data_IF_288691014997
#
_entry.id   IF_288691014997
#
_cell.length_a   1.000
_cell.length_b   1.000
_cell.length_c   1.000
_cell.angle_alpha   90.00
_cell.angle_beta   90.00
_cell.angle_gamma   90.00
#
_symmetry.space_group_name_H-M   'P 1'
#
loop_
_entity.id
_entity.type
_entity.pdbx_description
1 polymer ?
#
# COMPACT_ATOMS: atom_id res chain seq x y z
N UNK A 1 46.64 19.88 17.90
CA UNK A 1 46.05 19.99 17.11
C UNK A 1 45.66 18.13 16.69
N UNK A 2 44.37 17.92 17.98
CA UNK A 2 43.81 16.84 17.59
C UNK A 2 42.45 16.76 16.35
N UNK A 3 42.42 15.82 15.49
CA UNK A 3 41.11 15.79 14.74
C UNK A 3 40.65 14.83 14.96
N UNK A 4 38.83 14.96 15.39
CA UNK A 4 38.09 14.15 15.70
C UNK A 4 37.56 13.92 14.66
N UNK A 5 37.65 12.32 13.79
CA UNK A 5 36.65 12.04 12.78
C UNK A 5 35.89 11.12 13.51
N UNK A 6 34.48 12.51 13.35
CA UNK A 6 33.38 11.41 13.26
C UNK A 6 32.41 10.26 12.43
N UNK A 7 32.66 8.71 12.71
CA UNK A 7 31.61 8.27 11.42
C UNK A 7 30.42 8.11 12.25
N UNK A 8 29.15 8.74 11.51
CA UNK A 8 28.45 8.58 11.59
C UNK A 8 27.53 7.07 11.16
N UNK A 9 26.95 5.88 11.77
CA UNK A 9 26.48 4.89 11.37
C UNK A 9 24.92 5.30 11.38
N UNK A 10 24.15 4.82 10.17
CA UNK A 10 23.00 5.22 9.86
C UNK A 10 22.44 3.40 10.26
N UNK A 11 21.14 3.61 11.04
CA UNK A 11 20.20 2.80 11.70
C UNK A 11 19.97 1.59 10.88
N UNK A 12 20.10 0.15 10.64
CA UNK A 12 18.92 -0.75 10.03
C UNK A 12 18.00 -1.01 10.58
N UNK A 13 16.69 -0.98 9.53
CA UNK A 13 15.70 -1.54 10.07
C UNK A 13 15.46 -2.87 10.30
N UNK A 14 14.63 -3.03 11.45
CA UNK A 14 14.80 -4.15 12.63
C UNK A 14 13.36 -4.67 11.82
N UNK A 15 13.69 -6.31 10.93
CA UNK A 15 12.84 -6.97 10.43
C UNK A 15 12.20 -7.83 11.80
N UNK A 16 11.01 -7.47 11.91
CA UNK A 16 9.70 -8.42 13.12
C UNK A 16 9.70 -9.73 12.11
N UNK A 17 10.84 -10.40 12.69
CA UNK A 17 10.01 -12.20 12.38
C UNK A 17 9.20 -12.45 13.75
N UNK A 18 7.83 -12.73 13.55
CA UNK A 18 7.13 -13.03 14.63
C UNK A 18 6.66 -14.56 14.28
N UNK A 19 6.60 -15.54 15.27
CA UNK A 19 6.19 -16.71 15.23
C UNK A 19 4.75 -17.08 14.36
N UNK A 20 4.36 -17.19 13.41
CA UNK A 20 2.72 -17.11 13.01
C UNK A 20 2.02 -18.64 13.27
N UNK A 21 2.61 -18.76 14.16
CA UNK A 21 1.49 -20.46 15.24
C UNK A 21 0.78 -20.58 16.26
N UNK A 22 0.51 -19.21 16.91
CA UNK A 22 -0.87 -18.65 17.74
C UNK A 22 -1.44 -17.43 17.50
N UNK A 23 -2.97 -18.27 17.42
CA UNK A 23 -3.98 -17.22 17.61
C UNK A 23 -3.84 -17.01 18.95
N UNK A 24 -4.12 -16.01 19.49
CA UNK A 24 -4.65 -15.82 20.96
C UNK A 24 -6.25 -15.35 21.33
N UNK A 25 -6.34 -16.93 22.12
CA UNK A 25 -7.97 -17.09 22.44
C UNK A 25 -8.37 -18.23 23.34
N UNK A 26 -8.05 -18.86 23.70
CA UNK A 26 -7.94 -20.18 24.71
C UNK A 26 -7.29 -19.80 26.23
N UNK A 27 -8.18 -19.19 26.81
CA UNK A 27 -7.75 -19.15 28.33
C UNK A 27 -8.35 -20.11 29.04
N UNK A 28 -7.31 -21.46 29.86
CA UNK A 28 -7.51 -21.85 31.22
C UNK A 28 -8.10 -21.24 32.91
N UNK A 29 -8.59 -21.91 33.21
CA UNK A 29 -9.28 -21.44 34.44
C UNK A 29 -8.50 -21.47 35.70
N UNK A 30 -8.73 -20.57 36.63
CA UNK A 30 -7.58 -20.52 37.49
C UNK A 30 -7.26 -20.95 38.72
N UNK A 31 -6.24 -21.13 39.87
CA UNK A 31 -6.16 -21.85 40.63
C UNK A 31 -5.50 -21.18 41.68
N UNK A 32 -5.40 -20.66 42.46
CA UNK A 32 -4.97 -20.10 43.81
C UNK A 32 -4.11 -19.72 44.10
N UNK A 33 -4.30 -18.88 45.20
CA UNK A 33 -3.38 -17.41 46.49
C UNK A 33 -2.79 -18.56 47.50
N UNK A 34 -1.57 -18.33 48.45
CA UNK A 34 -1.76 -17.52 49.38
C UNK A 34 -0.30 -16.36 49.56
N UNK A 35 -0.88 -14.84 50.42
CA UNK A 35 -0.29 -14.45 51.30
C UNK A 35 1.01 -13.99 51.15
N UNK A 36 0.75 -12.27 50.84
CA UNK A 36 1.86 -11.04 51.70
C UNK A 36 2.94 -11.40 52.57
N UNK A 37 3.99 -10.32 52.85
CA UNK A 37 3.35 -8.94 53.39
C UNK A 37 3.54 -7.49 53.19
N UNK A 38 3.33 -6.42 53.66
CA UNK A 38 3.32 -5.12 53.13
C UNK A 38 4.91 -4.09 53.41
N UNK A 39 5.22 -3.31 52.92
CA UNK A 39 5.81 -2.39 53.43
C UNK A 39 5.11 -0.95 53.41
N UNK A 40 4.64 0.16 54.64
CA UNK A 40 4.37 1.72 54.53
C UNK A 40 5.44 2.81 54.16
N UNK A 41 5.35 3.53 53.91
CA UNK A 41 6.31 5.13 54.28
C UNK A 41 6.85 5.67 52.96
N UNK A 42 6.83 6.47 53.01
CA UNK A 42 6.88 7.81 52.89
C UNK A 42 5.88 9.11 52.41
N UNK A 43 5.34 9.75 52.72
CA UNK A 43 5.02 10.83 52.48
C UNK A 43 6.53 12.43 52.19
N UNK A 44 6.21 12.96 51.36
CA UNK A 44 6.58 14.11 51.43
C UNK A 44 5.87 15.40 50.15
N UNK A 45 5.54 16.00 50.84
CA UNK A 45 4.95 17.67 50.40
C UNK A 45 6.17 18.34 50.09
N UNK A 46 6.16 18.78 48.89
CA UNK A 46 6.83 20.37 48.36
C UNK A 46 5.52 21.13 48.03
N UNK A 47 5.54 22.45 48.51
CA UNK A 47 4.49 23.28 48.32
C UNK A 47 5.65 24.46 47.64
N UNK A 48 4.59 25.25 46.66
CA UNK A 48 4.99 26.43 46.24
C UNK A 48 5.89 27.21 45.52
N UNK A 49 5.02 27.75 44.70
CA UNK A 49 5.52 29.32 44.21
C UNK A 49 4.44 29.83 42.83
N UNK A 50 3.63 30.61 43.54
CA UNK A 50 3.04 31.63 42.60
C UNK A 50 3.28 32.01 41.26
N UNK A 51 2.95 32.62 40.41
CA UNK A 51 2.92 33.98 39.71
C UNK A 51 1.47 34.18 39.17
N UNK A 52 0.68 34.32 38.87
CA UNK A 52 0.17 35.45 38.64
C UNK A 52 0.59 36.30 37.17
N UNK A 53 -0.45 36.12 36.42
CA UNK A 53 -0.51 37.03 35.72
C UNK A 53 -1.85 36.93 34.90
N UNK A 54 -2.97 37.74 35.17
CA UNK A 54 -4.32 38.29 34.79
C UNK A 54 -4.08 39.26 33.33
N UNK A 55 -5.25 39.33 32.78
CA UNK A 55 -5.19 39.79 31.24
C UNK A 55 -5.27 41.57 31.40
N UNK A 56 -5.26 42.35 30.11
CA UNK A 56 -5.66 43.47 29.88
C UNK A 56 -6.05 43.67 28.09
N UNK A 57 -7.42 43.71 27.71
CA UNK A 57 -8.04 44.74 26.91
C UNK A 57 -8.26 45.21 26.18
N UNK A 58 -8.88 44.45 24.98
CA UNK A 58 -10.00 45.70 25.13
C UNK A 58 -10.20 46.26 23.43
N UNK A 59 -11.22 46.54 22.48
CA UNK A 59 -11.23 47.51 22.03
C UNK A 59 -11.23 47.26 20.28
N UNK A 60 -12.22 46.98 19.02
CA UNK A 60 -13.64 47.71 19.30
C UNK A 60 -13.93 46.88 17.47
N UNK A 61 -15.43 47.02 17.49
CA UNK A 61 -15.99 46.70 16.34
C UNK A 61 -16.51 47.90 15.95
N UNK A 62 -17.12 48.33 14.69
CA UNK A 62 -18.20 48.80 14.26
C UNK A 62 -18.73 48.22 13.10
N UNK A 63 -20.22 48.14 13.40
CA UNK A 63 -21.01 47.36 12.18
C UNK A 63 -21.53 48.86 11.45
N UNK A 64 -22.22 48.36 10.01
CA UNK A 64 -23.40 49.29 9.38
C UNK A 64 -23.92 48.63 8.72
N UNK A 65 -25.39 48.67 9.08
CA UNK A 65 -26.34 48.81 8.38
C UNK A 65 -26.81 50.17 7.33
N UNK A 66 -26.90 49.79 6.64
CA UNK A 66 -28.38 50.27 5.67
C UNK A 66 -28.84 50.24 4.63
N UNK A 67 -30.25 49.72 5.00
CA UNK A 67 -31.29 49.26 3.83
C UNK A 67 -31.79 50.24 2.69
N UNK A 68 -32.55 49.76 2.17
CA UNK A 68 -33.70 50.08 1.06
C UNK A 68 -33.51 50.35 -0.89
N UNK A 69 -34.04 50.42 -1.79
CA UNK A 69 -35.32 49.75 -1.93
C UNK A 69 -35.80 49.37 -3.43
N UNK A 70 -36.88 48.97 -3.84
CA UNK A 70 -37.81 48.91 -4.58
C UNK A 70 -37.36 49.44 -6.16
N UNK A 71 -38.13 48.29 -6.94
CA UNK A 71 -38.80 48.49 -8.20
C UNK A 71 -38.93 47.66 -9.56
N UNK A 72 -39.72 46.62 -9.84
CA UNK A 72 -39.86 45.83 -10.98
C UNK A 72 -40.59 46.70 -12.07
N UNK A 73 -40.54 46.28 -13.26
CA UNK A 73 -41.60 45.81 -13.59
C UNK A 73 -40.77 44.83 -14.89
N UNK A 74 -41.42 43.05 -15.18
CA UNK A 74 -42.16 42.52 -15.46
C UNK A 74 -42.26 42.62 -17.04
N UNK A 75 -41.71 41.22 -17.72
CA UNK A 75 -42.02 40.59 -18.46
C UNK A 75 -42.18 39.24 -19.02
N UNK A 76 -42.93 38.29 -19.20
CA UNK A 76 -43.00 37.06 -19.23
C UNK A 76 -42.20 36.58 -20.53
N UNK A 77 -41.80 34.83 -19.73
CA UNK A 77 -42.10 33.88 -21.15
C UNK A 77 -41.76 32.90 -20.75
N UNK A 78 -42.64 31.49 -20.34
CA UNK A 78 -42.38 30.36 -19.59
C UNK A 78 -41.32 29.32 -20.33
N UNK A 79 -40.80 28.34 -19.38
CA UNK A 79 -40.17 27.63 -19.92
C UNK A 79 -39.76 26.71 -18.33
N UNK A 80 -40.54 25.95 -17.94
CA UNK A 80 -40.28 25.39 -17.02
C UNK A 80 -39.66 23.92 -17.02
N UNK A 81 -38.63 24.18 -16.40
CA UNK A 81 -37.06 23.27 -16.06
C UNK A 81 -37.61 22.47 -14.93
N UNK A 82 -38.06 21.31 -14.49
CA UNK A 82 -37.98 20.68 -13.62
C UNK A 82 -36.42 20.57 -13.10
N UNK A 83 -35.96 20.40 -12.41
CA UNK A 83 -34.98 19.94 -11.69
C UNK A 83 -35.47 18.58 -11.48
N UNK A 84 -34.40 17.92 -12.21
CA UNK A 84 -34.37 16.08 -12.02
C UNK A 84 -33.15 15.78 -11.28
N UNK A 85 -33.35 15.99 -9.90
CA UNK A 85 -32.41 15.09 -9.16
C UNK A 85 -32.42 13.78 -9.84
N UNK A 86 -31.20 13.31 -10.47
CA UNK A 86 -31.06 12.00 -10.45
C UNK A 86 -29.63 10.94 -9.44
N UNK A 87 -30.67 10.93 -8.20
CA UNK A 87 -30.15 9.65 -7.58
C UNK A 87 -29.67 8.70 -8.24
N UNK A 88 -28.18 8.50 -8.56
CA UNK A 88 -27.86 7.32 -8.65
C UNK A 88 -27.74 6.21 -7.25
N UNK A 89 -28.56 5.08 -7.81
CA UNK A 89 -28.17 3.99 -6.27
C UNK A 89 -26.26 4.08 -6.17
N UNK A 90 -26.24 3.89 -5.28
CA UNK A 90 -24.24 3.67 -4.91
C UNK A 90 -24.15 2.09 -4.67
N UNK A 91 -25.00 1.37 -5.17
CA UNK A 91 -24.57 -0.33 -5.80
C UNK A 91 -24.69 -0.50 -7.09
N UNK A 92 -24.36 0.55 -7.80
CA UNK A 92 -24.23 -0.07 -9.15
C UNK A 92 -22.42 0.02 -9.73
N UNK A 93 -21.97 0.36 -8.70
CA UNK A 93 -20.03 0.46 -8.93
C UNK A 93 -19.72 -0.99 -8.63
N UNK A 94 -19.98 -1.76 -7.38
CA UNK A 94 -19.44 -2.48 -6.86
C UNK A 94 -20.26 -3.30 -7.66
N UNK A 95 -21.43 -3.54 -8.35
CA UNK A 95 -21.43 -5.24 -10.15
C UNK A 95 -21.18 -5.02 -10.73
N UNK A 96 -20.75 -3.70 -11.50
CA UNK A 96 -19.76 -3.60 -12.64
C UNK A 96 -18.36 -4.23 -12.31
N UNK A 97 -17.89 -3.95 -11.32
CA UNK A 97 -16.53 -4.57 -11.10
C UNK A 97 -16.53 -6.21 -10.53
N UNK A 98 -17.51 -6.77 -9.57
CA UNK A 98 -18.00 -8.14 -9.96
C UNK A 98 -18.12 -9.03 -11.11
N UNK A 99 -18.86 -8.42 -12.02
CA UNK A 99 -19.15 -9.22 -13.22
C UNK A 99 -17.64 -9.34 -14.48
N UNK A 100 -17.38 -8.08 -14.36
CA UNK A 100 -15.37 -8.32 -15.01
C UNK A 100 -14.45 -9.05 -14.23
N UNK A 101 -14.39 -9.46 -13.23
CA UNK A 101 -13.66 -10.22 -12.72
C UNK A 101 -13.93 -11.87 -12.44
N UNK A 102 -15.31 -12.63 -12.70
CA UNK A 102 -15.98 -13.53 -12.71
C UNK A 102 -15.21 -14.07 -13.94
N UNK A 103 -15.61 -13.17 -15.57
CA UNK A 103 -15.22 -13.72 -16.54
C UNK A 103 -13.64 -13.73 -17.00
N UNK A 104 -12.29 -13.62 -15.61
CA UNK A 104 -11.30 -14.12 -16.57
C UNK A 104 -10.40 -15.13 -15.86
N UNK A 105 -11.33 -16.32 -15.22
CA UNK A 105 -10.83 -17.22 -14.44
C UNK A 105 -11.19 -18.61 -15.06
N UNK A 106 -10.89 -18.54 -16.18
CA UNK A 106 -11.15 -20.41 -15.96
C UNK A 106 -9.19 -21.05 -16.40
N UNK A 107 -9.18 -22.09 -15.63
CA UNK A 107 -8.19 -23.06 -15.56
C UNK A 107 -6.53 -22.62 -15.50
N UNK A 108 -5.53 -23.26 -14.74
CA UNK A 108 -5.04 -24.36 -14.79
C UNK A 108 -4.31 -24.68 -13.51
N UNK A 109 -4.39 -25.83 -13.27
CA UNK A 109 -3.77 -26.42 -12.34
C UNK A 109 -2.58 -26.97 -12.64
N UNK A 110 -1.55 -26.63 -11.94
CA UNK A 110 0.02 -27.28 -12.63
C UNK A 110 0.20 -28.12 -11.45
N UNK A 111 0.98 -28.96 -11.67
CA UNK A 111 1.62 -30.45 -10.33
C UNK A 111 3.23 -29.99 -10.28
N UNK A 112 3.54 -30.69 -9.15
CA UNK A 112 4.61 -29.92 -8.43
C UNK A 112 5.79 -30.51 -8.71
N UNK A 113 6.86 -30.16 -8.37
CA UNK A 113 8.13 -30.81 -8.00
C UNK A 113 9.43 -30.33 -9.28
N UNK A 114 10.15 -29.43 -9.19
CA UNK A 114 11.54 -29.58 -9.43
C UNK A 114 11.89 -27.65 -9.67
N UNK A 115 12.15 -26.65 -8.63
CA UNK A 115 12.80 -25.42 -8.87
C UNK A 115 13.98 -25.56 -8.79
N UNK A 116 14.81 -25.75 -8.22
CA UNK A 116 16.49 -26.04 -7.88
C UNK A 116 17.30 -26.14 -8.48
N UNK A 117 17.23 -25.97 -10.31
CA UNK A 117 18.22 -25.96 -11.14
C UNK A 117 18.01 -24.73 -12.04
N UNK A 118 16.57 -23.79 -11.90
CA UNK A 118 16.24 -23.43 -13.06
C UNK A 118 16.82 -21.90 -13.73
N UNK A 119 16.93 -20.82 -12.77
CA UNK A 119 17.61 -19.99 -12.52
C UNK A 119 18.80 -19.50 -13.39
N UNK A 120 19.35 -20.06 -13.15
CA UNK A 120 21.37 -20.33 -13.83
C UNK A 120 21.09 -20.34 -15.35
N UNK A 121 20.23 -21.66 -15.77
CA UNK A 121 19.93 -21.97 -16.90
C UNK A 121 19.42 -20.37 -17.61
N UNK A 122 18.87 -19.83 -17.33
CA UNK A 122 18.06 -18.49 -17.97
C UNK A 122 18.72 -17.43 -17.97
N UNK A 123 20.05 -17.54 -17.58
CA UNK A 123 20.81 -15.98 -17.62
C UNK A 123 21.88 -16.10 -19.12
N UNK A 124 21.51 -17.72 -19.30
CA UNK A 124 22.57 -18.24 -20.80
C UNK A 124 21.52 -17.72 -22.01
N UNK A 125 20.02 -17.30 -21.73
CA UNK A 125 19.24 -16.73 -22.88
C UNK A 125 19.20 -14.83 -22.56
N UNK A 126 19.10 -14.32 -21.72
CA UNK A 126 19.22 -13.01 -21.23
C UNK A 126 19.38 -12.62 -19.60
N UNK A 127 19.89 -11.66 -19.56
CA UNK A 127 19.76 -11.64 -18.19
C UNK A 127 18.45 -10.43 -17.35
N UNK A 128 17.67 -10.55 -17.92
CA UNK A 128 16.09 -9.42 -17.57
C UNK A 128 15.43 -10.98 -17.51
N UNK A 129 15.28 -11.97 -18.19
CA UNK A 129 14.14 -13.07 -17.87
C UNK A 129 14.02 -13.01 -16.32
N UNK A 130 15.67 -13.40 -15.16
CA UNK A 130 15.30 -13.51 -13.98
C UNK A 130 13.91 -12.75 -13.01
N UNK A 131 14.34 -11.55 -14.02
CA UNK A 131 13.58 -10.51 -13.43
C UNK A 131 11.88 -10.79 -13.80
N UNK A 132 11.72 -10.82 -14.77
CA UNK A 132 10.41 -11.43 -15.28
C UNK A 132 9.71 -12.33 -14.67
N UNK A 133 10.65 -13.51 -13.94
CA UNK A 133 10.23 -14.90 -13.03
C UNK A 133 9.97 -14.54 -11.89
N UNK A 134 10.44 -13.33 -11.29
CA UNK A 134 10.71 -13.19 -10.29
C UNK A 134 9.39 -12.39 -9.91
N UNK A 135 9.27 -11.28 -10.64
CA UNK A 135 7.47 -10.26 -10.93
C UNK A 135 6.47 -11.44 -11.09
N UNK A 136 6.23 -12.48 -12.08
CA UNK A 136 5.20 -13.23 -11.65
C UNK A 136 5.10 -13.99 -10.43
N UNK A 137 6.04 -13.90 -9.28
CA UNK A 137 5.93 -14.46 -7.71
C UNK A 137 5.16 -13.25 -7.26
N UNK A 138 5.77 -12.16 -7.63
CA UNK A 138 5.71 -11.02 -6.67
C UNK A 138 3.75 -10.61 -7.28
N UNK A 139 3.22 -11.21 -8.24
CA UNK A 139 2.33 -10.95 -8.88
C UNK A 139 1.40 -12.00 -7.93
N UNK A 140 1.66 -12.85 -7.63
CA UNK A 140 0.84 -14.23 -7.08
C UNK A 140 0.95 -13.75 -5.30
N UNK A 141 1.67 -12.55 -5.10
CA UNK A 141 1.58 -12.55 -3.83
C UNK A 141 0.31 -11.07 -3.94
N UNK A 142 0.52 -10.34 -4.65
CA UNK A 142 -0.61 -9.27 -4.91
C UNK A 142 -2.07 -9.55 -5.19
N UNK A 143 -2.19 -10.28 -5.66
CA UNK A 143 -3.55 -11.52 -6.42
C UNK A 143 -3.93 -11.73 -5.18
N UNK A 144 -3.34 -12.59 -4.33
CA UNK A 144 -3.61 -12.94 -2.65
C UNK A 144 -4.01 -12.03 -1.67
N UNK A 145 -3.61 -10.67 -1.77
CA UNK A 145 -3.76 -9.54 -1.04
C UNK A 145 -5.03 -8.81 -1.48
N UNK A 146 -5.69 -8.96 -3.41
CA UNK A 146 -6.47 -8.20 -3.21
C UNK A 146 -7.64 -9.12 -3.03
N UNK A 147 -7.76 -9.99 -3.16
CA UNK A 147 -8.68 -11.42 -2.73
C UNK A 147 -8.95 -10.79 -1.22
N UNK A 148 -8.32 -10.47 -0.24
CA UNK A 148 -8.47 -10.46 1.00
C UNK A 148 -8.68 -8.81 1.29
N UNK A 149 -8.52 -7.98 0.57
CA UNK A 149 -9.08 -6.70 0.79
C UNK A 149 -10.75 -6.85 0.05
N UNK A 150 -10.75 -7.19 -0.73
CA UNK A 150 -11.72 -7.43 -1.99
C UNK A 150 -12.96 -8.18 -0.66
N UNK A 151 -12.57 -9.52 -0.12
CA UNK A 151 -13.24 -9.62 1.19
C UNK A 151 -14.01 -9.27 2.37
N UNK A 152 -12.50 -8.81 2.52
CA UNK A 152 -12.94 -7.57 3.89
C UNK A 152 -14.36 -6.74 3.12
N UNK A 153 -14.17 -5.99 1.88
CA UNK A 153 -15.34 -5.30 1.75
C UNK A 153 -16.55 -5.77 2.00
N UNK A 154 -16.80 -7.48 1.50
CA UNK A 154 -18.02 -7.72 1.57
C UNK A 154 -18.22 -8.51 3.32
N UNK A 155 -17.51 -7.90 3.75
CA UNK A 155 -17.56 -8.95 5.34
C UNK A 155 -16.77 -10.18 5.32
N UNK A 156 -15.93 -10.90 4.75
CA UNK A 156 -15.29 -11.94 4.84
C UNK A 156 -15.03 -12.82 6.49
N UNK A 157 -15.05 -13.78 6.90
CA UNK A 157 -15.25 -13.88 8.36
C UNK A 157 -13.61 -13.67 8.42
N UNK A 158 -13.01 -12.79 9.87
CA UNK A 158 -11.42 -12.97 10.19
C UNK A 158 -10.79 -13.78 10.15
N UNK A 159 -11.72 -15.05 10.66
CA UNK A 159 -10.74 -16.09 10.30
C UNK A 159 -10.30 -16.65 9.38
N UNK A 160 -11.46 -16.82 8.30
CA UNK A 160 -11.09 -16.52 6.96
C UNK A 160 -9.39 -15.79 6.05
N UNK A 161 -9.81 -14.59 6.46
CA UNK A 161 -8.73 -13.45 6.47
C UNK A 161 -7.32 -14.55 6.90
N UNK A 162 -7.47 -14.43 7.79
CA UNK A 162 -5.81 -15.43 8.34
C UNK A 162 -5.46 -16.21 7.72
N UNK A 163 -6.75 -17.23 6.85
CA UNK A 163 -6.21 -18.36 6.39
C UNK A 163 -5.14 -17.47 4.91
N UNK A 164 -6.07 -17.01 4.44
CA UNK A 164 -5.86 -16.53 3.11
C UNK A 164 -4.20 -15.29 3.79
N UNK A 165 -4.13 -14.89 4.96
CA UNK A 165 -3.00 -13.96 5.00
C UNK A 165 -1.94 -14.91 5.06
N UNK A 166 -1.75 -16.41 5.62
CA UNK A 166 -1.18 -16.96 5.91
C UNK A 166 -0.30 -17.87 4.81
N UNK A 167 -1.53 -17.60 3.69
CA UNK A 167 -1.22 -18.22 2.54
C UNK A 167 -0.32 -17.07 1.60
N UNK A 168 -0.74 -15.74 1.47
CA UNK A 168 0.07 -14.38 1.32
C UNK A 168 1.66 -14.48 1.74
N UNK A 169 1.79 -14.70 2.55
CA UNK A 169 3.07 -14.83 3.09
C UNK A 169 4.46 -16.32 3.25
N UNK A 170 3.41 -17.40 2.40
CA UNK A 170 3.87 -18.14 1.73
C UNK A 170 4.43 -18.05 0.02
N UNK A 171 3.21 -17.35 -0.49
CA UNK A 171 3.59 -16.74 -1.89
C UNK A 171 5.21 -15.90 -1.06
N UNK A 172 5.04 -14.74 -0.44
CA UNK A 172 6.18 -14.12 -0.21
C UNK A 172 7.22 -14.68 -0.15
N UNK A 173 7.47 -15.33 0.80
CA UNK A 173 8.90 -16.45 0.87
C UNK A 173 9.31 -17.62 -0.28
N UNK A 174 8.11 -17.56 -0.94
CA UNK A 174 8.27 -18.01 -2.51
C UNK A 174 9.12 -17.36 -3.36
N UNK A 175 8.65 -15.61 -3.37
CA UNK A 175 9.52 -15.07 -3.68
C UNK A 175 10.71 -14.25 -3.41
N UNK A 176 10.79 -14.53 -2.30
CA UNK A 176 12.50 -14.40 -1.78
C UNK A 176 12.96 -15.20 -1.56
N UNK A 177 12.67 -16.94 -1.77
CA UNK A 177 13.71 -17.85 -2.87
C UNK A 177 14.24 -17.58 -4.05
N UNK A 178 13.33 -17.02 -4.82
CA UNK A 178 13.01 -16.83 -5.81
C UNK A 178 14.39 -15.48 -6.38
N UNK A 179 14.35 -14.65 -5.65
CA UNK A 179 15.22 -13.37 -5.72
C UNK A 179 16.44 -13.36 -5.06
N UNK A 180 16.38 -14.63 -3.79
CA UNK A 180 17.92 -14.87 -3.14
C UNK A 180 18.34 -15.94 -4.37
N UNK A 181 17.99 -16.58 -5.08
CA UNK A 181 18.53 -17.69 -6.15
C UNK A 181 19.12 -16.44 -7.70
N UNK A 182 18.12 -15.32 -7.77
CA UNK A 182 18.76 -14.43 -8.72
C UNK A 182 20.40 -13.78 -8.64
N UNK A 183 20.18 -13.34 -7.08
CA UNK A 183 21.19 -12.53 -6.23
C UNK A 183 22.87 -14.02 -6.34
N UNK A 184 22.09 -15.00 -6.19
CA UNK A 184 23.61 -16.31 -6.12
C UNK A 184 24.08 -16.63 -7.46
N UNK A 185 22.74 -16.07 -8.50
CA UNK A 185 23.20 -16.13 -9.79
C UNK A 185 23.66 -15.47 -10.90
N UNK A 186 23.63 -14.32 -10.09
CA UNK A 186 24.17 -13.10 -11.29
C UNK A 186 25.89 -13.15 -11.36
N UNK A 187 26.15 -13.63 -12.85
CA UNK A 187 27.61 -13.26 -13.42
C UNK A 187 28.32 -11.57 -12.65
N UNK A 188 29.53 -11.77 -12.41
CA UNK A 188 30.15 -10.66 -11.90
C UNK A 188 30.75 -10.13 -13.63
N UNK A 189 30.74 -10.58 -14.13
CA UNK A 189 31.31 -10.25 -15.59
C UNK A 189 31.03 -8.77 -16.40
N UNK A 190 31.82 -8.40 -17.27
CA UNK A 190 31.83 -7.09 -18.07
C UNK A 190 31.29 -7.33 -19.07
N UNK A 191 30.50 -7.97 -19.38
CA UNK A 191 29.30 -8.37 -20.60
C UNK A 191 28.05 -8.40 -20.55
N UNK A 192 27.83 -7.50 -19.89
CA UNK A 192 25.63 -7.39 -19.64
C UNK A 192 25.12 -6.09 -20.60
N UNK A 193 24.38 -6.39 -20.97
CA UNK A 193 23.29 -5.22 -21.38
C UNK A 193 22.86 -3.81 -20.37
N UNK A 194 22.44 -4.71 -19.62
CA UNK A 194 22.14 -3.56 -18.44
C UNK A 194 23.33 -4.33 -17.25
N UNK A 195 23.68 -2.73 -16.25
CA UNK A 195 24.85 -2.61 -15.55
C UNK A 195 24.33 -3.71 -14.15
N UNK A 196 24.66 -4.67 -13.15
CA UNK A 196 24.15 -5.58 -12.04
C UNK A 196 23.73 -4.46 -11.21
N UNK A 197 23.91 -3.15 -11.16
CA UNK A 197 23.87 -2.04 -10.07
C UNK A 197 21.94 -2.30 -10.30
N UNK A 198 21.71 -0.98 -11.70
CA UNK A 198 20.13 -1.54 -11.82
C UNK A 198 19.61 -2.57 -11.87
N UNK A 199 19.89 -3.64 -12.21
CA UNK A 199 19.47 -5.31 -11.94
C UNK A 199 19.03 -5.66 -10.71
N UNK A 200 19.75 -5.33 -9.73
CA UNK A 200 19.88 -5.44 -8.24
C UNK A 200 18.86 -4.13 -7.73
N UNK A 201 18.66 -3.17 -8.22
CA UNK A 201 17.71 -2.31 -7.52
C UNK A 201 16.38 -2.75 -8.32
N UNK A 202 16.36 -3.17 -9.51
CA UNK A 202 14.88 -3.42 -10.09
C UNK A 202 14.72 -4.88 -8.97
N UNK A 203 14.90 -5.79 -9.02
CA UNK A 203 14.89 -6.42 -8.28
C UNK A 203 14.64 -6.09 -6.67
N UNK A 204 15.41 -5.30 -5.90
CA UNK A 204 14.87 -4.89 -4.65
C UNK A 204 13.57 -4.29 -4.81
N UNK A 205 12.79 -2.98 -5.76
CA UNK A 205 11.71 -2.98 -5.44
C UNK A 205 10.76 -3.69 -6.22
N UNK A 206 10.87 -4.81 -6.79
CA UNK A 206 9.93 -6.19 -7.10
C UNK A 206 9.57 -6.67 -5.67
N UNK A 207 10.50 -6.43 -5.09
CA UNK A 207 10.65 -7.81 -3.84
C UNK A 207 9.90 -6.75 -2.62
N UNK A 208 9.94 -4.92 -2.51
CA UNK A 208 8.93 -4.62 -1.65
C UNK A 208 7.91 -4.25 -1.79
N UNK A 209 7.63 -4.56 -3.32
CA UNK A 209 6.44 -4.58 -3.70
C UNK A 209 5.14 -5.97 -2.81
N UNK A 210 6.18 -7.20 -2.85
CA UNK A 210 5.61 -8.97 -2.21
C UNK A 210 5.59 -8.16 -0.63
N UNK A 211 6.68 -7.67 -0.01
CA UNK A 211 6.74 -7.39 0.79
C UNK A 211 5.53 -6.27 1.80
N UNK A 212 4.94 -5.70 0.47
CA UNK A 212 4.09 -4.56 1.03
C UNK A 212 2.96 -5.50 0.88
N UNK A 213 2.22 -6.39 -0.06
CA UNK A 213 1.30 -7.69 0.01
C UNK A 213 1.44 -8.75 1.15
N UNK A 214 2.45 -8.91 1.43
CA UNK A 214 2.47 -9.57 3.11
C UNK A 214 2.07 -8.91 4.28
N UNK A 215 2.58 -7.67 4.50
CA UNK A 215 2.27 -6.38 5.65
C UNK A 215 0.74 -6.41 5.52
N UNK A 216 0.06 -5.89 4.27
CA UNK A 216 -1.08 -5.66 4.35
C UNK A 216 -1.70 -7.09 4.78
N UNK A 217 -1.72 -8.03 4.50
CA UNK A 217 -2.09 -9.32 5.12
C UNK A 217 -1.92 -9.67 6.35
N UNK A 218 -0.85 -9.09 7.26
CA UNK A 218 -0.34 -9.72 8.38
C UNK A 218 -1.15 -8.69 9.08
N UNK A 219 -1.32 -7.43 8.58
CA UNK A 219 -1.81 -6.98 10.21
C UNK A 219 -3.69 -6.38 9.88
N UNK A 220 -4.18 -7.50 8.63
CA UNK A 220 -5.54 -8.03 8.95
C UNK A 220 -5.74 -8.72 10.01
N UNK A 221 -4.63 -9.55 10.32
CA UNK A 221 -4.70 -10.61 11.03
C UNK A 221 -4.97 -9.84 12.70
N UNK A 222 -4.39 -8.93 12.76
CA UNK A 222 -4.62 -8.90 14.23
C UNK A 222 -5.59 -8.39 14.60
N UNK A 223 -6.46 -8.08 14.38
CA UNK A 223 -7.66 -7.57 14.53
C UNK A 223 -9.02 -7.36 13.56
N UNK A 224 -9.75 -8.02 13.57
CA UNK A 224 -11.08 -7.77 12.56
C UNK A 224 -11.68 -6.02 13.05
N UNK A 225 -11.40 -6.02 11.96
CA UNK A 225 -11.44 -4.34 11.00
C UNK A 225 -12.74 -3.97 10.60
N UNK A 226 -13.80 -3.34 11.67
CA UNK A 226 -14.97 -2.63 11.07
C UNK A 226 -14.61 -1.43 10.25
N UNK A 227 -15.62 -1.92 8.82
CA UNK A 227 -15.57 -0.92 7.67
C UNK A 227 -16.81 0.25 7.95
N UNK A 228 -15.94 1.23 8.50
CA UNK A 228 -17.30 1.94 8.23
C UNK A 228 -17.99 3.07 7.14
N UNK A 229 -18.75 2.98 7.31
CA UNK A 229 -19.60 3.94 5.97
C UNK A 229 -18.37 4.98 5.13
N UNK A 230 -17.68 5.85 5.83
CA UNK A 230 -16.98 6.87 5.12
C UNK A 230 -15.93 6.30 4.63
N UNK A 231 -15.37 4.74 5.32
CA UNK A 231 -14.20 4.34 4.51
C UNK A 231 -14.64 4.06 3.31
N UNK A 232 -15.25 3.39 3.34
CA UNK A 232 -15.86 2.41 2.48
C UNK A 232 -16.31 2.95 0.60
N UNK A 233 -16.85 4.52 1.13
CA UNK A 233 -16.97 4.65 -0.24
C UNK A 233 -15.76 4.84 -0.72
N UNK A 234 -14.33 5.62 -0.82
CA UNK A 234 -13.46 5.43 -1.45
C UNK A 234 -11.96 4.63 -1.28
N UNK A 235 -12.18 3.29 -0.29
CA UNK A 235 -11.16 1.90 -0.64
C UNK A 235 -11.12 1.20 -1.40
N UNK A 236 -12.52 0.85 -2.17
CA UNK A 236 -12.55 0.07 -3.38
C UNK A 236 -11.53 1.04 -4.61
N UNK A 237 -11.87 2.37 -4.96
CA UNK A 237 -11.12 2.83 -5.80
C UNK A 237 -9.62 2.92 -5.26
N UNK A 238 -9.26 3.33 -3.88
CA UNK A 238 -8.34 3.25 -3.72
C UNK A 238 -7.28 1.93 -3.86
N UNK A 239 -7.63 1.37 -3.41
CA UNK A 239 -7.19 -0.51 -3.95
C UNK A 239 -7.08 -0.47 -5.27
N UNK A 240 -8.49 0.10 -5.97
CA UNK A 240 -8.08 -0.40 -7.74
C UNK A 240 -6.74 0.45 -8.51
N UNK A 241 -6.92 1.91 -8.06
CA UNK A 241 -5.21 2.96 -8.07
C UNK A 241 -4.56 2.12 -7.92
N UNK A 242 -3.88 1.68 -6.46
CA UNK A 242 -3.01 0.73 -5.97
C UNK A 242 -2.30 0.01 -7.16
N UNK A 243 -3.29 -1.29 -7.49
CA UNK A 243 -3.58 -2.38 -8.44
C UNK A 243 -2.90 -2.17 -9.98
N UNK A 244 -3.77 -0.68 -10.49
CA UNK A 244 -3.42 -0.86 -11.71
C UNK A 244 -2.03 -0.35 -12.06
N UNK A 245 -1.55 0.56 -11.36
CA UNK A 245 -0.19 0.89 -11.27
C UNK A 245 1.00 -0.40 -10.98
N UNK A 246 0.50 -1.18 -10.19
CA UNK A 246 1.09 -2.33 -10.20
C UNK A 246 0.71 -3.60 -11.39
N UNK A 247 -0.36 -3.44 -12.00
CA UNK A 247 -0.39 -4.46 -12.85
C UNK A 247 0.52 -3.50 -14.34
N UNK A 248 0.85 -2.47 -14.61
CA UNK A 248 1.08 -1.39 -15.41
C UNK A 248 3.04 -2.11 -15.40
N UNK A 249 3.16 -1.47 -13.93
CA UNK A 249 4.58 -2.00 -14.65
C UNK A 249 5.30 -3.09 -14.07
N UNK A 250 3.89 -4.48 -14.05
CA UNK A 250 4.39 -5.73 -14.27
C UNK A 250 4.55 -5.97 -15.88
N UNK A 251 3.49 -5.38 -16.45
CA UNK A 251 3.86 -5.62 -18.15
C UNK A 251 4.73 -4.88 -18.56
N UNK A 252 5.56 -3.73 -18.18
CA UNK A 252 6.76 -3.34 -18.38
C UNK A 252 8.12 -4.06 -18.18
N UNK A 253 7.94 -5.10 -16.75
CA UNK A 253 8.93 -6.30 -16.95
C UNK A 253 8.81 -6.79 -17.56
N UNK A 254 7.77 -7.54 -18.08
CA UNK A 254 7.37 -8.85 -18.95
C UNK A 254 7.81 -7.93 -20.35
N UNK A 255 8.20 -7.07 -21.03
CA UNK A 255 8.30 -6.89 -22.38
C UNK A 255 10.14 -6.10 -21.97
N UNK A 256 10.87 -6.26 -20.73
CA UNK A 256 12.17 -5.91 -21.24
C UNK A 256 13.29 -7.03 -21.92
N UNK A 257 12.84 -7.93 -22.17
CA UNK A 257 13.39 -8.80 -22.90
C UNK A 257 13.11 -8.29 -24.38
N UNK A 258 12.11 -8.58 -25.01
CA UNK A 258 12.07 -8.06 -26.37
C UNK A 258 12.88 -6.26 -26.63
N UNK A 259 12.72 -5.33 -25.40
CA UNK A 259 13.20 -4.29 -25.24
C UNK A 259 15.37 -4.29 -25.43
N UNK A 260 15.07 -5.24 -24.80
CA UNK A 260 16.45 -5.30 -25.25
C UNK A 260 17.23 -6.26 -26.30
N UNK A 261 16.88 -6.81 -27.06
CA UNK A 261 16.24 -7.46 -28.34
C UNK A 261 16.45 -6.19 -29.19
N UNK A 262 15.76 -5.31 -29.35
CA UNK A 262 15.36 -4.10 -29.94
C UNK A 262 16.54 -3.25 -29.83
N UNK A 263 17.32 -3.27 -28.62
CA UNK A 263 18.86 -1.80 -28.61
C UNK A 263 17.83 -1.44 -27.35
N UNK A 264 17.00 -1.08 -27.04
CA UNK A 264 16.75 -0.10 -26.15
C UNK A 264 16.20 0.66 -26.98
N UNK A 265 15.52 1.31 -27.84
CA UNK A 265 15.08 2.31 -28.58
C UNK A 265 13.66 1.56 -29.87
N UNK A 266 13.73 2.78 -30.14
CA UNK A 266 12.85 2.60 -31.11
C UNK A 266 11.15 2.69 -30.39
N UNK A 267 10.08 2.24 -31.14
CA UNK A 267 8.50 2.65 -31.33
C UNK A 267 8.63 1.68 -29.20
N UNK A 268 8.98 0.19 -29.26
CA UNK A 268 8.83 -0.42 -27.79
C UNK A 268 9.95 0.29 -26.92
N UNK A 269 10.44 1.28 -26.58
CA UNK A 269 10.87 2.40 -26.19
C UNK A 269 10.11 3.32 -25.60
N UNK A 270 9.82 3.98 -26.73
CA UNK A 270 8.01 5.01 -26.71
C UNK A 270 7.09 4.14 -25.80
N UNK A 271 6.78 2.86 -26.21
CA UNK A 271 5.40 2.50 -25.59
C UNK A 271 5.83 2.23 -24.12
N UNK A 272 7.13 1.93 -23.58
CA UNK A 272 7.64 1.93 -21.83
C UNK A 272 7.29 2.83 -21.36
N UNK A 273 8.01 3.82 -22.28
CA UNK A 273 8.11 5.34 -21.34
C UNK A 273 6.72 5.98 -21.17
N UNK A 274 5.84 5.77 -22.27
CA UNK A 274 4.27 5.69 -22.16
C UNK A 274 3.85 5.12 -20.38
N UNK A 275 3.64 3.92 -20.61
CA UNK A 275 3.67 3.00 -19.57
C UNK A 275 4.24 3.82 -18.45
N UNK A 276 5.72 3.90 -18.16
CA UNK A 276 6.28 4.70 -16.96
C UNK A 276 4.89 5.87 -16.45
N UNK A 277 4.95 6.64 -17.56
CA UNK A 277 3.63 7.76 -17.12
C UNK A 277 2.40 7.05 -16.74
N UNK A 278 1.79 6.05 -16.98
CA UNK A 278 0.62 6.16 -16.85
C UNK A 278 0.63 5.18 -15.48
N UNK A 279 2.41 4.76 -14.97
CA UNK A 279 2.36 4.30 -13.67
C UNK A 279 2.16 5.68 -12.41
N UNK A 280 2.85 6.24 -13.24
CA UNK A 280 3.06 7.56 -12.15
C UNK A 280 1.99 8.52 -11.90
N UNK A 281 1.06 8.42 -13.36
CA UNK A 281 -0.70 8.77 -12.87
C UNK A 281 -1.23 8.34 -12.20
N UNK A 282 -1.04 6.87 -12.20
CA UNK A 282 -2.14 5.97 -10.96
C UNK A 282 -1.54 6.15 -9.63
N UNK A 283 -0.33 6.45 -9.25
CA UNK A 283 0.15 6.63 -8.42
C UNK A 283 0.05 8.11 -7.64
N UNK A 284 -0.16 8.83 -8.78
CA UNK A 284 -0.92 10.06 -7.75
C UNK A 284 -2.24 9.84 -8.01
N UNK A 285 -2.66 9.44 -8.62
CA UNK A 285 -4.44 9.54 -8.41
C UNK A 285 -4.66 8.36 -6.62
N UNK A 286 -4.00 7.38 -6.73
CA UNK A 286 -3.73 6.79 -5.13
C UNK A 286 -3.63 7.66 -3.86
N UNK A 287 -2.15 8.44 -4.46
CA UNK A 287 -1.93 9.26 -2.88
C UNK A 287 -3.37 10.62 -2.74
N UNK A 288 -3.93 11.13 -3.91
CA UNK A 288 -5.21 12.06 -3.92
C UNK A 288 -6.22 11.19 -2.84
N UNK A 289 -6.74 10.07 -2.88
CA UNK A 289 -7.51 8.75 -2.50
C UNK A 289 -7.28 8.67 -1.55
N UNK A 290 -5.99 8.64 -1.03
CA UNK A 290 -5.21 8.18 0.06
C UNK A 290 -5.52 9.32 1.44
N UNK A 291 -5.00 10.35 0.92
CA UNK A 291 -5.24 11.54 1.72
C UNK A 291 -7.04 11.41 2.27
N UNK A 292 -7.55 11.83 1.46
CA UNK A 292 -9.26 11.74 1.60
C UNK A 292 -9.45 11.06 2.17
N UNK A 293 -9.14 9.44 2.36
CA UNK A 293 -9.32 8.28 3.16
C UNK A 293 -8.77 8.50 4.77
N UNK A 294 -7.50 9.45 4.58
CA UNK A 294 -6.87 9.61 5.96
C UNK A 294 -7.86 10.86 6.37
N UNK A 295 -7.97 11.66 5.74
CA UNK A 295 -9.25 12.83 6.55
C UNK A 295 -10.59 11.90 6.95
N UNK A 296 -11.32 11.43 6.36
CA UNK A 296 -12.33 10.65 6.37
C UNK A 296 -11.92 9.58 8.13
N UNK A 297 -10.48 9.14 8.17
CA UNK A 297 -10.23 8.12 9.13
C UNK A 297 -10.10 9.15 10.58
N UNK A 298 -9.25 10.64 10.38
CA UNK A 298 -9.36 11.30 11.22
C UNK A 298 -10.05 11.77 11.58
N UNK A 299 -11.46 12.25 11.05
CA UNK A 299 -12.98 12.86 11.01
C UNK A 299 -13.53 12.04 12.03
N UNK A 300 -13.55 10.55 11.71
CA UNK A 300 -14.16 9.31 12.33
C UNK A 300 -13.35 8.95 13.57
N UNK A 301 -12.40 9.72 14.11
CA UNK A 301 -11.91 8.42 15.00
C UNK A 301 -12.54 8.42 16.25
N UNK A 302 -13.42 8.97 17.03
CA UNK A 302 -14.00 8.56 17.69
C UNK A 302 -14.98 7.56 17.83
N UNK A 303 -15.12 7.49 16.89
CA UNK A 303 -16.20 6.07 15.74
C UNK A 303 -15.07 4.74 15.95
N UNK A 304 -13.82 4.41 16.20
CA UNK A 304 -12.89 3.88 16.08
C UNK A 304 -12.59 3.50 17.79
N UNK A 305 -12.43 2.39 18.28
CA UNK A 305 -10.97 1.97 18.86
C UNK A 305 -9.36 2.53 18.56
N UNK A 306 -9.06 2.94 19.72
CA UNK A 306 -7.23 3.57 19.22
C UNK A 306 -6.85 2.35 18.25
N UNK A 307 -6.76 1.20 19.02
CA UNK A 307 -5.96 -0.06 18.11
C UNK A 307 -6.60 0.14 16.58
N UNK A 308 -8.08 -0.17 16.24
CA UNK A 308 -8.51 0.22 14.88
C UNK A 308 -8.30 1.05 14.31
N UNK A 309 -7.83 2.78 14.44
CA UNK A 309 -7.66 3.72 14.35
C UNK A 309 -6.26 3.56 13.39
N UNK A 310 -5.25 3.17 14.64
CA UNK A 310 -3.48 2.59 13.83
C UNK A 310 -3.63 1.57 13.13
N UNK A 311 -4.22 0.81 12.57
CA UNK A 311 -4.44 -0.30 12.16
C UNK A 311 -5.06 -0.05 10.56
N UNK A 312 -6.22 1.26 10.14
CA UNK A 312 -6.56 1.41 9.56
C UNK A 312 -5.54 2.60 8.55
N UNK A 313 -5.13 2.93 9.49
CA UNK A 313 -3.58 3.86 9.40
C UNK A 313 -2.82 3.15 8.51
N UNK A 314 -2.03 2.00 9.00
CA UNK A 314 -0.65 1.18 8.48
C UNK A 314 -1.72 0.43 7.14
N UNK A 315 -2.78 0.21 7.69
CA UNK A 315 -3.26 -0.42 6.24
C UNK A 315 -3.84 0.12 5.12
N UNK A 316 -3.66 1.77 5.26
CA UNK A 316 -3.77 2.30 3.94
C UNK A 316 -2.72 2.58 3.62
N UNK A 317 -1.42 3.12 4.67
CA UNK A 317 0.06 2.93 4.35
C UNK A 317 0.33 2.05 3.10
N UNK A 318 0.23 0.83 3.95
CA UNK A 318 1.12 -0.54 2.88
C UNK A 318 0.36 -0.79 2.16
N UNK A 319 -0.93 -0.39 1.79
CA UNK A 319 -1.58 -0.73 0.57
C UNK A 319 -1.17 0.60 -0.52
N UNK A 320 -0.94 2.10 -0.02
CA UNK A 320 -0.22 3.08 -0.90
C UNK A 320 1.06 2.41 -1.46
N UNK A 321 1.84 1.57 -0.67
CA UNK A 321 3.29 1.09 -0.86
C UNK A 321 3.20 0.45 -2.34
N UNK A 322 2.11 -0.42 -2.56
CA UNK A 322 1.98 -1.06 -3.93
C UNK A 322 2.55 -0.07 -5.30
N UNK A 323 1.49 0.69 -5.30
CA UNK A 323 1.76 1.70 -6.05
C UNK A 323 3.47 2.67 -6.26
N UNK A 324 3.58 2.93 -5.21
CA UNK A 324 4.89 3.68 -4.83
C UNK A 324 6.23 2.44 -5.38
N UNK A 325 6.15 1.50 -4.87
CA UNK A 325 7.20 0.85 -5.67
C UNK A 325 7.11 0.10 -6.73
N UNK A 326 6.09 0.08 -7.25
CA UNK A 326 5.96 0.14 -8.90
C UNK A 326 6.15 1.58 -9.78
N UNK A 327 5.91 2.39 -8.77
CA UNK A 327 6.55 3.99 -9.92
C UNK A 327 8.10 3.63 -9.75
N UNK A 328 8.69 3.29 -8.22
CA UNK A 328 9.97 3.32 -8.00
C UNK A 328 10.52 2.42 -9.53
N UNK A 329 10.04 1.28 -9.61
CA UNK A 329 10.53 0.18 -10.27
C UNK A 329 10.53 0.81 -12.25
N UNK A 330 9.18 1.25 -11.88
CA UNK A 330 8.93 2.04 -13.78
C UNK A 330 10.36 3.13 -14.03
N UNK A 331 10.50 3.97 -12.97
CA UNK A 331 11.29 4.98 -12.83
C UNK A 331 12.74 4.53 -13.14
N UNK A 332 13.36 3.48 -12.58
CA UNK A 332 14.45 3.18 -12.81
C UNK A 332 14.32 2.35 -14.34
N UNK A 333 13.62 1.41 -14.90
CA UNK A 333 13.50 1.59 -16.19
C UNK A 333 13.67 2.45 -17.38
N UNK A 334 12.89 3.79 -16.92
CA UNK A 334 13.02 5.21 -17.68
C UNK A 334 14.40 5.41 -17.59
N UNK A 335 15.06 5.03 -16.46
CA UNK A 335 16.64 5.73 -16.71
C UNK A 335 17.44 4.80 -17.25
N UNK A 336 17.37 3.76 -17.25
CA UNK A 336 17.88 2.49 -17.57
C UNK A 336 17.74 2.71 -19.43
N UNK A 337 16.12 3.23 -20.08
CA UNK A 337 16.54 3.72 -21.22
C UNK A 337 17.09 4.77 -21.75
N UNK A 338 17.22 6.18 -20.76
CA UNK A 338 17.85 7.30 -20.58
C UNK A 338 19.15 6.97 -20.78
N UNK A 339 20.12 6.07 -20.36
CA UNK A 339 21.53 6.29 -20.50
C UNK A 339 22.04 5.73 -22.30
N UNK A 340 21.98 6.33 -22.84
CA UNK A 340 22.69 6.80 -24.44
C UNK A 340 23.71 6.88 -24.19
#
# INVERSE_FOLDING_TARGET
>A
MEEVSSVSASPRSASWRLDVHRCPGQTPLARGHPDKPARRGQHRQIAGRNHLFRPRHEQNLPASESSLEAGSPGFDSAATRQEKKCKLPSGFRQQIWLRNYTAAHHHHASPGTSTMRTVAKLFGRSPLVPLQVHMEKVEECVNGVVEILEGLMVGMPHEEICERARTVSKLEHNADLVKNDIRNSLPRGLFMQVDRGTLMSMLSDQDSIADKAEDIGVLLTFKALPLIDPIKEHFSEFVSKNVEAFRIVRTIISELDELAEMGFGGEEATKVEQMVDQVALHEHEADVIQRDLLQALFNHEDDLSKGEFLLWRNLLRDIGGLSNYSEKLANRVRIMLSIK
#
